data_IF_055768162696
#
_entry.id   IF_055768162696
#
_cell.length_a   1.000
_cell.length_b   1.000
_cell.length_c   1.000
_cell.angle_alpha   90.00
_cell.angle_beta   90.00
_cell.angle_gamma   90.00
#
_symmetry.space_group_name_H-M   'P 1'
#
loop_
_entity.id
_entity.type
_entity.pdbx_description
1 polymer ?
#
# COMPACT_ATOMS: atom_id res chain seq x y z
N UNK A 1 10.95 44.96 -3.52
CA UNK A 1 9.63 43.71 -3.52
C UNK A 1 9.94 43.02 -4.48
N UNK A 2 10.53 41.92 -3.78
CA UNK A 2 11.01 40.57 -4.91
C UNK A 2 9.87 39.71 -4.47
N UNK A 3 8.74 39.84 -5.81
CA UNK A 3 8.08 38.30 -6.08
C UNK A 3 8.66 36.74 -5.84
N UNK A 4 8.77 36.57 -5.12
CA UNK A 4 8.82 34.80 -4.94
C UNK A 4 8.41 33.83 -5.65
N UNK A 5 8.45 33.51 -7.24
CA UNK A 5 8.09 32.32 -7.64
C UNK A 5 8.20 31.19 -7.30
N UNK A 6 7.14 30.73 -6.51
CA UNK A 6 7.13 29.64 -6.11
C UNK A 6 6.76 27.99 -7.50
N UNK A 7 8.01 28.07 -8.54
CA UNK A 7 7.60 27.06 -9.35
C UNK A 7 6.80 25.43 -8.90
N UNK A 8 5.79 25.32 -8.69
CA UNK A 8 4.99 24.13 -9.00
C UNK A 8 5.49 22.98 -9.94
N UNK A 9 6.59 22.33 -9.74
CA UNK A 9 6.97 21.51 -10.12
C UNK A 9 5.73 20.63 -10.88
N UNK A 10 5.57 20.45 -11.86
CA UNK A 10 4.50 19.74 -12.94
C UNK A 10 5.13 18.44 -13.18
N UNK A 11 4.62 17.39 -12.42
CA UNK A 11 5.13 16.21 -12.68
C UNK A 11 5.13 15.70 -14.00
N UNK A 12 5.86 14.80 -14.71
CA UNK A 12 6.00 14.42 -16.06
C UNK A 12 4.63 13.76 -15.95
N UNK A 13 3.64 13.88 -16.83
CA UNK A 13 2.37 13.08 -16.42
C UNK A 13 2.85 11.42 -17.54
N UNK A 14 3.35 11.02 -17.52
CA UNK A 14 4.63 9.53 -18.42
C UNK A 14 4.63 9.28 -17.82
N UNK A 15 5.00 8.79 -15.91
CA UNK A 15 5.31 7.57 -15.43
C UNK A 15 4.84 7.16 -15.00
N UNK A 16 4.51 5.39 -15.14
CA UNK A 16 3.95 4.78 -14.05
C UNK A 16 3.82 4.79 -12.74
N UNK A 17 2.76 4.63 -11.81
CA UNK A 17 3.00 5.00 -10.20
C UNK A 17 4.28 4.16 -9.74
N UNK A 18 4.19 4.35 -8.52
CA UNK A 18 5.15 3.40 -7.85
C UNK A 18 4.14 2.78 -6.47
N UNK A 19 3.58 1.51 -7.14
CA UNK A 19 2.46 1.19 -5.58
C UNK A 19 2.91 0.70 -4.72
N UNK A 20 2.22 1.42 -3.68
CA UNK A 20 2.81 1.20 -2.19
C UNK A 20 1.46 -0.20 -1.56
N UNK A 21 1.71 -1.17 -1.41
CA UNK A 21 1.34 -2.79 -1.18
C UNK A 21 0.75 -2.83 -0.24
N UNK A 22 -0.76 -2.66 0.35
CA UNK A 22 -1.05 -3.20 1.32
C UNK A 22 -1.16 -4.74 1.59
N UNK A 23 -1.07 -4.56 2.95
CA UNK A 23 -0.49 -5.99 3.62
C UNK A 23 -1.33 -6.96 3.00
N UNK A 24 -2.75 -7.21 2.63
CA UNK A 24 -3.26 -8.63 2.02
C UNK A 24 -3.01 -8.12 1.05
N UNK A 25 -2.03 -7.24 0.09
CA UNK A 25 -1.66 -7.67 -1.34
C UNK A 25 -0.38 -8.46 -1.37
N UNK A 26 0.55 -8.09 -0.19
CA UNK A 26 2.07 -8.58 0.62
C UNK A 26 1.60 -10.26 0.30
N UNK A 27 0.68 -10.37 1.09
CA UNK A 27 0.18 -11.82 1.94
C UNK A 27 -0.42 -12.98 1.07
N UNK A 28 -0.94 -12.02 -0.25
CA UNK A 28 -1.55 -12.78 -1.29
C UNK A 28 -0.10 -13.36 -2.33
N UNK A 29 0.76 -12.18 -2.26
CA UNK A 29 1.89 -12.57 -3.25
C UNK A 29 2.94 -13.76 -2.77
N UNK A 30 2.68 -13.79 -1.24
CA UNK A 30 3.72 -14.61 -1.08
C UNK A 30 3.20 -15.73 -0.35
N UNK A 31 1.91 -16.19 -0.50
CA UNK A 31 0.95 -17.84 0.02
C UNK A 31 0.61 -17.76 -0.78
N UNK A 32 0.63 -18.99 -1.85
CA UNK A 32 0.40 -20.03 -2.82
C UNK A 32 -1.19 -20.45 -2.27
N UNK A 33 -1.51 -20.72 -1.13
CA UNK A 33 -3.17 -21.19 -0.82
C UNK A 33 -3.80 -20.20 -0.40
N UNK A 34 -3.50 -18.64 -0.42
CA UNK A 34 -3.84 -17.56 -0.28
C UNK A 34 -5.11 -17.26 -1.64
N UNK A 35 -6.41 -17.11 -1.16
CA UNK A 35 -7.76 -16.99 -2.65
C UNK A 35 -7.13 -16.03 -3.27
N UNK A 36 -6.53 -15.17 -3.50
CA UNK A 36 -6.23 -13.80 -4.14
C UNK A 36 -4.53 -14.12 -5.07
N UNK A 37 -4.09 -14.86 -4.76
CA UNK A 37 -2.89 -15.48 -5.17
C UNK A 37 -2.35 -15.24 -6.51
N UNK A 38 -3.56 -15.36 -7.03
CA UNK A 38 -3.10 -15.66 -8.90
C UNK A 38 -3.67 -14.34 -9.00
N UNK A 39 -4.60 -14.35 -8.87
CA UNK A 39 -4.78 -12.42 -9.26
C UNK A 39 -3.78 -11.41 -8.70
N UNK A 40 -3.27 -10.81 -7.44
CA UNK A 40 -2.31 -10.45 -7.02
C UNK A 40 -1.16 -11.07 -8.10
N UNK A 41 -0.81 -12.44 -8.07
CA UNK A 41 0.39 -12.14 -9.55
C UNK A 41 0.47 -11.96 -10.93
N UNK A 42 -0.90 -12.13 -11.42
CA UNK A 42 -1.14 -11.53 -12.70
C UNK A 42 -0.99 -10.21 -12.79
N UNK A 43 -1.61 -9.49 -11.49
CA UNK A 43 -1.50 -8.04 -11.82
C UNK A 43 -0.52 -7.25 -11.16
N UNK A 44 0.73 -7.74 -10.45
CA UNK A 44 2.15 -7.89 -10.07
C UNK A 44 2.86 -8.31 -11.64
N UNK A 45 2.66 -9.24 -12.00
CA UNK A 45 3.66 -9.36 -13.53
C UNK A 45 2.99 -8.22 -14.58
N UNK A 46 2.11 -7.91 -15.03
CA UNK A 46 1.61 -6.78 -15.51
C UNK A 46 2.04 -5.01 -15.07
N UNK A 47 2.06 -5.22 -13.76
CA UNK A 47 1.69 -3.37 -13.59
C UNK A 47 2.77 -3.25 -12.33
N UNK A 48 2.28 -3.77 -10.95
CA UNK A 48 2.47 -3.78 -10.08
C UNK A 48 4.22 -3.73 -9.53
N UNK A 49 4.90 -4.92 -9.94
CA UNK A 49 6.02 -5.36 -9.74
C UNK A 49 7.23 -4.59 -10.76
N UNK A 50 6.90 -3.69 -11.10
CA UNK A 50 7.99 -2.84 -12.04
C UNK A 50 8.42 -1.98 -11.14
N UNK A 51 7.57 -1.37 -9.95
CA UNK A 51 7.60 0.15 -9.66
C UNK A 51 6.51 -0.20 -8.42
N UNK A 52 7.10 -0.74 -7.28
CA UNK A 52 6.55 -0.92 -6.02
C UNK A 52 7.18 -0.63 -4.70
N UNK A 53 6.09 -0.68 -3.57
CA UNK A 53 7.00 -0.07 -2.58
C UNK A 53 6.39 -0.55 -0.96
N UNK A 54 6.92 -0.55 -0.25
CA UNK A 54 6.78 -0.97 1.26
C UNK A 54 7.26 -0.24 2.32
N UNK A 55 6.35 -0.01 3.57
CA UNK A 55 6.55 0.56 4.76
C UNK A 55 6.89 -0.09 5.68
N UNK A 56 6.97 -0.06 6.90
CA UNK A 56 7.41 -0.52 8.15
C UNK A 56 5.60 -0.75 8.39
N UNK A 57 4.77 -0.09 8.33
CA UNK A 57 3.32 -0.57 8.49
C UNK A 57 3.03 -1.98 8.06
N UNK A 58 3.75 -1.97 6.79
CA UNK A 58 2.49 -2.87 5.94
C UNK A 58 3.39 -4.39 6.30
N UNK A 59 5.15 -3.54 6.61
CA UNK A 59 5.64 -4.97 6.68
C UNK A 59 5.90 -5.77 8.04
N UNK A 60 5.69 -4.87 9.35
CA UNK A 60 4.79 -5.29 10.49
C UNK A 60 3.86 -6.40 10.28
N UNK A 61 2.65 -5.79 9.84
CA UNK A 61 1.80 -6.32 9.76
C UNK A 61 1.92 -7.67 8.64
N UNK A 62 2.34 -7.87 7.77
CA UNK A 62 2.73 -8.93 6.93
C UNK A 62 3.56 -10.35 8.05
N UNK A 63 4.40 -9.80 8.90
CA UNK A 63 5.14 -10.77 9.64
C UNK A 63 3.91 -11.24 10.68
N UNK A 64 2.98 -10.16 11.15
CA UNK A 64 2.23 -10.73 12.20
C UNK A 64 1.22 -11.61 11.81
N UNK A 65 0.49 -11.13 10.49
CA UNK A 65 -0.72 -11.82 9.80
C UNK A 65 0.04 -13.48 9.67
N UNK A 66 1.03 -13.12 8.64
CA UNK A 66 1.81 -14.35 8.09
C UNK A 66 2.24 -15.23 9.40
N UNK A 67 1.96 -15.09 10.68
CA UNK A 67 2.58 -15.70 11.81
C UNK A 67 1.28 -15.95 12.79
N UNK A 68 0.02 -15.77 12.57
CA UNK A 68 -0.61 -15.95 13.00
C UNK A 68 -2.21 -17.23 12.68
N UNK A 69 -1.60 -18.17 13.52
CA UNK A 69 -2.23 -19.13 13.10
C UNK A 69 -4.01 -19.43 13.34
N UNK A 70 -4.65 -18.42 14.11
CA UNK A 70 -6.16 -17.50 13.92
C UNK A 70 -6.01 -17.66 12.32
N UNK A 71 -5.54 -16.93 11.65
CA UNK A 71 -6.11 -15.87 10.50
C UNK A 71 -5.40 -16.89 9.65
N UNK A 72 -4.45 -17.16 9.07
CA UNK A 72 -3.91 -17.62 7.95
C UNK A 72 -3.64 -19.92 8.39
N UNK A 73 -3.93 -20.82 7.46
CA UNK A 73 -3.91 -22.13 7.63
C UNK A 73 -2.54 -22.04 7.39
N UNK A 74 -2.00 -22.65 7.69
CA UNK A 74 -0.44 -23.52 7.62
C UNK A 74 0.49 -21.82 7.61
N UNK A 75 -0.02 -20.90 8.94
CA UNK A 75 1.15 -19.85 9.10
C UNK A 75 2.17 -20.37 9.65
N UNK A 76 3.09 -19.46 9.36
CA UNK A 76 4.54 -20.03 9.27
C UNK A 76 4.96 -18.95 11.06
N UNK A 77 6.23 -19.40 11.24
CA UNK A 77 7.27 -18.71 12.21
C UNK A 77 7.67 -17.27 11.48
N UNK A 78 7.17 -16.30 13.07
CA UNK A 78 8.09 -15.38 12.56
C UNK A 78 9.00 -14.85 11.86
N UNK A 79 10.16 -15.59 12.25
CA UNK A 79 11.22 -15.97 11.23
C UNK A 79 11.05 -16.35 10.23
N UNK A 80 10.40 -16.95 9.64
CA UNK A 80 10.20 -17.39 8.13
C UNK A 80 9.38 -16.38 7.35
N UNK A 81 8.54 -16.08 8.20
CA UNK A 81 7.71 -14.66 7.73
C UNK A 81 8.94 -13.81 7.75
N UNK A 82 9.17 -13.04 7.95
CA UNK A 82 10.42 -12.10 7.99
C UNK A 82 12.01 -12.24 6.71
N UNK A 83 11.93 -13.70 6.70
CA UNK A 83 12.73 -14.26 5.98
C UNK A 83 12.30 -14.05 4.25
N UNK A 84 10.85 -14.55 4.01
CA UNK A 84 10.49 -14.54 3.40
C UNK A 84 10.11 -13.17 2.73
N UNK A 85 9.71 -11.73 3.43
CA UNK A 85 9.88 -10.63 3.52
C UNK A 85 10.80 -9.99 2.90
N UNK A 86 12.16 -10.21 3.35
CA UNK A 86 13.60 -9.92 3.16
C UNK A 86 13.67 -10.40 1.80
N UNK A 87 13.11 -11.67 1.55
CA UNK A 87 13.71 -12.21 -0.28
C UNK A 87 12.69 -11.48 -1.16
N UNK A 88 11.46 -10.91 -1.03
CA UNK A 88 10.47 -10.23 -1.64
C UNK A 88 11.05 -9.00 -1.49
N UNK A 89 11.58 -7.65 -0.98
CA UNK A 89 12.10 -6.67 -1.23
C UNK A 89 13.79 -6.99 -1.61
N UNK A 90 13.82 -7.79 -2.15
CA UNK A 90 14.86 -7.78 -3.25
C UNK A 90 15.03 -7.51 -4.19
N UNK A 91 13.41 -8.03 -4.62
CA UNK A 91 12.95 -7.99 -6.24
C UNK A 91 13.42 -6.83 -6.73
N UNK A 92 13.54 -6.61 -7.69
CA UNK A 92 13.25 -4.93 -8.80
C UNK A 92 12.17 -4.51 -8.36
N UNK A 93 12.36 -3.51 -8.46
CA UNK A 93 11.73 -2.22 -8.49
C UNK A 93 10.73 -1.58 -7.01
N UNK A 94 11.52 -2.93 -5.99
CA UNK A 94 11.39 -2.69 -4.53
C UNK A 94 11.43 -0.77 -4.18
N UNK A 95 10.71 -0.29 -3.44
CA UNK A 95 10.99 0.84 -2.28
C UNK A 95 11.14 0.56 -1.12
N UNK A 96 11.81 1.01 -0.46
CA UNK A 96 11.24 1.54 1.03
C UNK A 96 10.79 2.29 1.31
N UNK A 97 9.82 3.09 1.90
CA UNK A 97 9.09 4.49 2.24
C UNK A 97 8.75 4.41 3.42
N UNK A 98 9.68 5.39 4.45
CA UNK A 98 9.34 5.61 5.43
C UNK A 98 8.05 6.06 6.41
N UNK A 99 7.02 5.51 7.61
CA UNK A 99 5.99 5.96 7.39
C UNK A 99 6.34 7.54 8.94
N UNK A 100 6.88 7.85 8.26
CA UNK A 100 7.44 9.33 9.36
C UNK A 100 6.13 10.69 9.28
N UNK A 101 5.10 10.35 9.07
CA UNK A 101 3.88 11.39 9.04
C UNK A 101 3.66 11.15 10.39
N UNK A 102 3.48 12.38 10.63
CA UNK A 102 2.29 12.50 12.25
C UNK A 102 0.62 12.59 11.53
N UNK A 103 0.17 11.45 12.56
CA UNK A 103 -1.09 11.35 12.28
C UNK A 103 -1.97 12.93 12.55
N UNK A 104 -1.54 13.78 13.68
CA UNK A 104 -1.76 15.36 13.39
C UNK A 104 -2.43 16.25 12.42
N UNK A 105 -3.07 16.87 12.12
CA UNK A 105 -3.09 17.34 10.77
C UNK A 105 -3.12 16.72 8.95
N UNK A 106 -3.11 15.40 9.25
CA UNK A 106 -4.16 14.65 8.08
C UNK A 106 -5.08 15.02 7.51
N UNK A 107 -5.46 15.20 6.10
CA UNK A 107 -6.35 15.55 5.84
C UNK A 107 -7.45 13.94 5.60
N UNK A 108 -6.92 13.03 5.63
CA UNK A 108 -7.60 12.00 5.94
C UNK A 108 -8.23 11.83 6.32
N UNK A 109 -7.73 12.11 7.86
CA UNK A 109 -8.21 12.33 9.83
C UNK A 109 -9.05 13.12 9.66
N UNK A 110 -9.11 14.15 8.83
CA UNK A 110 -10.38 15.61 9.19
C UNK A 110 -11.14 14.93 8.32
N UNK A 111 -11.82 13.60 7.15
CA UNK A 111 -12.35 13.35 6.74
C UNK A 111 -13.74 13.19 7.23
N UNK A 112 -15.10 13.14 7.05
CA UNK A 112 -16.12 12.87 7.33
C UNK A 112 -16.12 11.46 7.44
N UNK A 113 -15.80 10.71 6.36
CA UNK A 113 -16.00 9.21 5.22
C UNK A 113 -15.00 8.63 6.62
N UNK A 114 -13.99 9.01 7.51
CA UNK A 114 -13.46 8.19 8.63
C UNK A 114 -14.05 8.20 9.76
N UNK A 115 -15.16 6.95 9.64
CA UNK A 115 -16.02 7.03 10.69
C UNK A 115 -15.75 5.38 11.97
N UNK A 116 -14.83 4.54 11.41
CA UNK A 116 -14.73 3.27 11.81
C UNK A 116 -13.18 3.37 12.55
N UNK A 117 -12.63 1.79 13.59
CA UNK A 117 -10.96 1.93 13.78
C UNK A 117 -10.57 1.32 12.86
N UNK A 118 -11.50 0.55 11.68
CA UNK A 118 -10.87 -0.82 10.86
C UNK A 118 -10.12 0.26 9.76
N UNK A 119 -10.93 1.69 9.60
CA UNK A 119 -10.12 2.49 8.05
C UNK A 119 -9.39 3.44 8.65
N UNK A 120 -8.59 3.41 10.11
CA UNK A 120 -7.58 4.13 10.17
C UNK A 120 -6.19 3.92 9.37
N UNK A 121 -6.07 2.40 9.43
CA UNK A 121 -4.44 1.98 8.64
C UNK A 121 -4.61 2.30 7.60
N UNK A 122 -6.07 1.83 6.52
CA UNK A 122 -6.26 2.30 5.14
C UNK A 122 -6.22 3.82 5.14
N UNK A 123 -6.57 5.30 5.67
CA UNK A 123 -6.56 6.13 5.58
C UNK A 123 -5.30 6.67 6.11
N UNK A 124 -4.10 6.29 6.99
CA UNK A 124 -2.73 6.42 6.83
C UNK A 124 -1.83 6.29 6.04
N UNK A 125 -2.36 4.72 5.23
CA UNK A 125 -1.83 4.23 3.99
C UNK A 125 -1.92 5.23 2.71
N UNK A 126 -3.16 5.71 2.74
CA UNK A 126 -3.72 6.68 1.71
C UNK A 126 -2.49 7.97 1.87
N UNK A 127 -2.30 8.26 2.76
CA UNK A 127 -1.25 9.26 2.98
C UNK A 127 0.23 9.16 3.16
N UNK A 128 0.45 8.29 2.61
CA UNK A 128 1.74 7.47 2.94
C UNK A 128 2.06 7.68 1.47
N UNK A 129 1.32 7.12 0.74
CA UNK A 129 1.03 6.87 -0.55
C UNK A 129 0.71 8.14 -1.29
N UNK A 130 -0.18 9.38 -1.53
CA UNK A 130 -0.33 10.48 -1.21
C UNK A 130 1.27 11.73 -1.16
N UNK A 131 1.98 10.86 0.10
CA UNK A 131 3.22 11.83 0.61
C UNK A 131 4.86 11.57 -0.55
N UNK A 132 4.88 10.09 -0.96
CA UNK A 132 5.63 9.75 -1.94
C UNK A 132 5.55 9.91 -3.40
N UNK A 133 4.09 10.52 -3.45
CA UNK A 133 3.79 10.74 -4.94
C UNK A 133 2.67 9.40 -5.60
N UNK A 134 2.97 8.47 -4.86
CA UNK A 134 2.42 6.99 -5.00
C UNK A 134 0.85 7.00 -5.26
N UNK A 135 0.63 5.74 -5.43
CA UNK A 135 -0.60 4.66 -5.65
C UNK A 135 -0.82 3.98 -4.56
N UNK A 136 -1.99 3.54 -3.55
CA UNK A 136 -2.10 2.36 -2.56
C UNK A 136 -2.70 1.45 -3.54
N UNK A 137 -2.28 0.14 -3.84
CA UNK A 137 -2.56 -1.56 -4.59
C UNK A 137 -3.15 -1.90 -3.62
N UNK A 138 -4.46 -2.45 -3.32
CA UNK A 138 -5.08 -2.99 -2.02
C UNK A 138 -5.87 -4.16 -2.64
N UNK A 139 -6.64 -5.40 -2.39
CA UNK A 139 -7.58 -5.91 -2.58
C UNK A 139 -9.12 -5.99 -1.81
N UNK A 140 -9.20 -4.77 -0.90
CA UNK A 140 -10.25 -4.12 -0.42
C UNK A 140 -10.74 -3.34 -0.47
N UNK A 141 -11.71 -3.45 -1.50
CA UNK A 141 -12.82 -2.69 -2.07
C UNK A 141 -13.41 -1.27 -1.03
N UNK A 142 -13.37 -1.73 0.47
CA UNK A 142 -13.85 -0.89 1.32
C UNK A 142 -13.13 0.20 1.52
N UNK A 143 -11.99 0.20 1.29
CA UNK A 143 -11.03 1.81 1.17
C UNK A 143 -10.86 2.55 0.52
N UNK A 144 -12.29 2.78 -0.42
CA UNK A 144 -12.67 3.41 -1.98
C UNK A 144 -13.64 4.40 -1.04
N UNK A 145 -14.54 3.82 0.05
CA UNK A 145 -15.59 4.52 0.86
C UNK A 145 -14.50 5.92 1.64
N UNK A 146 -13.53 5.86 1.64
CA UNK A 146 -12.51 6.90 2.40
C UNK A 146 -12.10 8.26 1.32
N UNK A 147 -13.12 7.72 0.14
CA UNK A 147 -12.18 8.80 -0.94
C UNK A 147 -13.27 9.54 -1.99
N UNK A 148 -13.24 10.55 -2.42
CA UNK A 148 -13.94 10.76 -3.53
C UNK A 148 -14.02 9.85 -4.68
N UNK A 149 -15.00 10.13 -5.80
CA UNK A 149 -15.25 9.36 -7.18
C UNK A 149 -14.00 10.13 -8.24
N UNK A 150 -13.37 11.48 -7.58
CA UNK A 150 -12.03 11.57 -8.66
C UNK A 150 -10.94 10.86 -7.97
N UNK A 151 -10.56 10.81 -6.66
CA UNK A 151 -9.29 10.38 -6.16
C UNK A 151 -9.17 9.12 -5.82
N UNK A 152 -10.32 8.26 -6.32
CA UNK A 152 -10.28 6.49 -6.17
C UNK A 152 -9.82 6.28 -7.34
N UNK A 153 -9.49 7.22 -8.68
CA UNK A 153 -9.08 6.59 -10.20
C UNK A 153 -7.60 6.90 -10.30
N UNK A 154 -7.27 7.51 -8.83
CA UNK A 154 -5.39 7.90 -9.22
C UNK A 154 -5.03 7.68 -7.65
N UNK A 155 -5.52 7.85 -6.56
CA UNK A 155 -5.30 7.51 -5.25
C UNK A 155 -4.96 5.66 -4.98
N UNK A 156 -6.07 5.25 -5.56
CA UNK A 156 -5.86 3.31 -5.40
C UNK A 156 -5.69 2.39 -6.21
N UNK A 157 -5.47 1.55 -6.35
CA UNK A 157 -5.10 0.28 -7.38
C UNK A 157 -6.09 -0.50 -6.48
N UNK A 158 -7.28 -0.76 -6.91
CA UNK A 158 -7.99 -1.99 -6.76
C UNK A 158 -7.74 -3.40 -7.37
N UNK A 159 -6.95 -3.97 -6.63
CA UNK A 159 -7.09 -5.60 -7.63
C UNK A 159 -8.34 -6.19 -7.55
N UNK A 160 -8.62 -6.57 -8.78
CA UNK A 160 -9.42 -7.35 -8.97
C UNK A 160 -9.88 -8.17 -10.47
N UNK A 161 -10.40 -9.35 -10.06
CA UNK A 161 -10.29 -10.64 -11.59
C UNK A 161 -10.87 -9.25 -12.47
#
# INVERSE_FOLDING_TARGET
MTKSKTASRAFPLNRPPVYLLDVNVLIALAWPQHVHHKVAHAWFDKAGGKRWASCPLTQLAFVRISSNPKIIAGAVSPRAAMHALSQMTTLPGHRFWPDDLPLSGMASFSSAALVGHRQVTDAYLLEVARHHHGTLATLDGGITELLSPDERKTRVELIQN
#
